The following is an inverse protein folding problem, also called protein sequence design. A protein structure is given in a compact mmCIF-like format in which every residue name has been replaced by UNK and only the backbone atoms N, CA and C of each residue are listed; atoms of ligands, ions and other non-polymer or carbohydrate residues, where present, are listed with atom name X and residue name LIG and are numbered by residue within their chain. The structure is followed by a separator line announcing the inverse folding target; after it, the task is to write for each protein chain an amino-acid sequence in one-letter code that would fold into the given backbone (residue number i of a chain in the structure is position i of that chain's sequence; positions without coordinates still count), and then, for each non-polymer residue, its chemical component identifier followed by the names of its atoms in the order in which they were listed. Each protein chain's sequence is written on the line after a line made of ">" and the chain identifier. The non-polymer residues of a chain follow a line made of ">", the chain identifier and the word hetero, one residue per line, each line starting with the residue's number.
data_IF_513966320641
#
_entry.id   IF_513966320641
#
_cell.length_a   1.000
_cell.length_b   1.000
_cell.length_c   1.000
_cell.angle_alpha   90.00
_cell.angle_beta   90.00
_cell.angle_gamma   90.00
#
_symmetry.space_group_name_H-M   'P 1'
#
loop_
_entity.id
_entity.type
_entity.pdbx_description
1 polymer ?
#
# COMPACT_ATOMS: atom_id res chain seq x y z
N UNK A 1 27.49 34.73 2.74
CA UNK A 1 26.51 35.34 2.56
C UNK A 1 25.60 34.30 2.42
N UNK A 2 24.66 34.54 3.82
CA UNK A 2 23.61 33.22 4.08
C UNK A 2 22.15 34.11 3.26
N UNK A 3 21.92 33.26 1.90
CA UNK A 3 20.72 32.85 1.24
C UNK A 3 19.53 32.75 2.34
N UNK A 4 19.10 33.20 2.98
CA UNK A 4 17.64 33.05 3.96
C UNK A 4 16.44 33.58 3.01
N UNK A 5 15.83 31.95 2.44
CA UNK A 5 14.74 33.20 1.72
C UNK A 5 13.62 32.28 3.00
N UNK A 6 13.12 33.21 3.31
CA UNK A 6 11.44 33.41 4.24
C UNK A 6 10.60 32.53 3.49
N UNK A 7 9.41 31.74 4.03
CA UNK A 7 8.38 30.83 3.52
C UNK A 7 7.31 32.35 4.09
N UNK A 8 6.25 31.84 3.11
CA UNK A 8 4.87 32.62 4.03
C UNK A 8 4.91 33.40 5.03
N UNK A 9 4.99 31.85 5.88
CA UNK A 9 4.55 32.52 7.75
C UNK A 9 5.55 32.81 8.21
N UNK A 10 6.95 33.42 7.89
CA UNK A 10 8.29 33.56 8.20
C UNK A 10 9.12 32.85 9.01
N UNK A 11 8.83 31.21 9.40
CA UNK A 11 9.53 30.48 9.96
C UNK A 11 11.14 30.10 8.85
N UNK A 12 11.67 29.65 9.63
CA UNK A 12 13.37 29.18 8.64
C UNK A 12 12.99 27.57 8.30
N UNK A 13 12.78 27.78 7.09
CA UNK A 13 12.98 25.78 6.63
C UNK A 13 14.15 25.45 6.51
N UNK A 14 14.47 24.59 6.77
CA UNK A 14 15.93 23.45 7.09
C UNK A 14 16.07 23.30 5.30
N UNK A 15 16.62 23.15 4.68
CA UNK A 15 17.03 22.93 3.24
C UNK A 15 18.38 21.71 3.56
N UNK A 16 18.30 20.44 3.20
CA UNK A 16 19.34 19.74 3.30
C UNK A 16 20.41 20.06 2.03
N UNK A 17 21.61 19.36 2.06
CA UNK A 17 22.61 19.94 1.33
C UNK A 17 23.53 18.49 0.98
N UNK A 18 23.21 17.20 1.85
CA UNK A 18 23.53 16.36 1.50
C UNK A 18 22.98 15.52 -0.05
N UNK A 19 23.82 15.76 -1.09
CA UNK A 19 23.78 15.30 -2.76
C UNK A 19 23.64 14.02 -2.87
N UNK A 20 23.81 13.32 -1.82
CA UNK A 20 24.96 11.54 -2.16
C UNK A 20 23.03 11.09 -1.39
N UNK A 21 23.21 9.68 -1.57
CA UNK A 21 21.78 8.92 -0.49
C UNK A 21 21.71 8.56 0.65
N UNK A 22 22.95 9.03 0.81
CA UNK A 22 23.81 8.94 2.29
C UNK A 22 24.55 9.74 2.77
N UNK A 23 24.29 10.12 3.85
CA UNK A 23 25.30 11.23 4.53
C UNK A 23 26.72 10.76 4.55
N UNK A 24 27.71 11.56 4.28
CA UNK A 24 29.44 10.81 4.68
C UNK A 24 30.19 10.73 6.33
N UNK A 25 29.33 11.44 6.57
CA UNK A 25 29.21 10.80 8.36
C UNK A 25 29.03 9.52 8.61
N UNK A 26 27.55 9.16 8.31
CA UNK A 26 26.99 7.77 8.27
C UNK A 26 27.52 7.18 7.50
N UNK A 27 28.24 7.34 6.12
CA UNK A 27 29.06 6.11 5.76
C UNK A 27 30.38 5.89 5.86
N UNK A 28 31.11 6.92 6.54
CA UNK A 28 32.46 6.46 7.22
C UNK A 28 31.79 5.55 8.30
N UNK A 29 31.03 5.81 9.15
CA UNK A 29 30.59 5.23 10.60
C UNK A 29 30.32 4.17 9.80
N UNK A 30 29.12 3.66 9.38
CA UNK A 30 29.04 2.50 8.46
C UNK A 30 30.32 1.47 8.38
N UNK A 31 31.13 2.12 7.11
CA UNK A 31 31.78 1.60 6.68
C UNK A 31 32.93 0.74 7.91
N UNK A 32 33.24 2.11 8.90
CA UNK A 32 34.47 1.42 10.12
C UNK A 32 33.81 0.76 11.10
N UNK A 33 32.74 0.66 11.41
CA UNK A 33 31.90 -0.05 12.01
C UNK A 33 31.38 -1.54 11.21
N UNK A 34 31.84 -1.68 10.13
CA UNK A 34 30.96 -2.97 9.27
C UNK A 34 29.81 -3.52 9.29
N UNK A 35 28.87 -1.96 9.40
CA UNK A 35 27.47 -2.24 9.36
C UNK A 35 26.88 -1.69 8.32
N UNK A 36 27.32 -1.93 7.02
CA UNK A 36 27.06 -2.12 5.23
C UNK A 36 26.01 -3.18 5.17
N UNK A 37 24.71 -2.93 5.21
CA UNK A 37 23.96 -3.89 4.60
C UNK A 37 23.77 -4.38 3.26
N UNK A 38 23.89 -5.89 3.05
CA UNK A 38 24.30 -6.67 1.91
C UNK A 38 23.71 -6.22 0.60
N UNK A 39 22.64 -5.19 0.54
CA UNK A 39 21.77 -4.63 -0.73
C UNK A 39 22.51 -3.28 -0.66
N UNK A 40 23.27 -2.93 -0.24
CA UNK A 40 24.31 -1.92 -0.64
C UNK A 40 25.96 -2.31 -0.78
N UNK A 41 25.90 -3.49 -1.07
CA UNK A 41 27.44 -3.88 -1.71
C UNK A 41 26.70 -4.48 -2.98
N UNK A 42 27.81 -3.51 -3.86
CA UNK A 42 27.43 -3.82 -5.70
C UNK A 42 28.99 -4.18 -6.02
N UNK A 43 29.00 -4.51 -7.27
CA UNK A 43 30.10 -4.92 -8.21
C UNK A 43 31.65 -4.17 -8.11
N UNK A 44 30.77 -2.31 -8.11
CA UNK A 44 31.66 -1.30 -8.45
C UNK A 44 31.84 -0.80 -6.26
N UNK A 45 31.40 -1.70 -5.77
CA UNK A 45 32.31 -1.46 -4.26
C UNK A 45 30.81 -1.20 -3.76
N UNK A 46 30.54 -0.15 -3.10
CA UNK A 46 29.18 0.47 -2.13
C UNK A 46 28.42 1.76 -2.68
N UNK A 47 27.17 1.60 -2.75
CA UNK A 47 26.00 1.84 -2.62
C UNK A 47 24.72 2.44 -1.59
N UNK A 48 25.50 2.93 -0.31
CA UNK A 48 24.78 3.42 1.13
C UNK A 48 23.85 4.21 0.56
N UNK A 49 22.87 3.88 1.66
CA UNK A 49 21.17 5.20 1.49
C UNK A 49 21.16 5.18 2.89
N UNK A 50 21.02 6.15 3.16
CA UNK A 50 20.63 6.80 4.93
C UNK A 50 19.68 5.95 5.55
N UNK A 51 20.47 5.60 6.72
CA UNK A 51 19.26 4.30 7.58
C UNK A 51 18.37 5.26 8.00
N UNK A 52 16.92 4.73 8.70
CA UNK A 52 16.20 5.89 9.34
C UNK A 52 16.92 5.74 10.93
N UNK A 53 17.06 6.65 11.60
CA UNK A 53 17.31 7.22 12.80
C UNK A 53 15.69 7.47 13.66
N UNK A 54 15.47 6.80 14.57
CA UNK A 54 14.80 6.67 16.07
C UNK A 54 14.60 7.85 16.78
N UNK A 55 15.57 8.36 16.93
CA UNK A 55 16.27 9.15 18.05
C UNK A 55 16.31 10.88 17.75
N UNK A 56 14.29 11.20 17.36
CA UNK A 56 14.31 12.62 17.51
C UNK A 56 14.48 14.00 18.50
N UNK A 57 15.57 13.49 19.16
CA UNK A 57 15.35 14.02 20.76
C UNK A 57 16.94 14.63 20.61
N UNK A 58 17.66 13.87 19.34
CA UNK A 58 19.22 14.69 19.57
C UNK A 58 18.65 16.31 18.13
N UNK A 59 19.46 17.18 18.68
CA UNK A 59 19.85 18.19 17.84
C UNK A 59 20.27 18.14 16.67
N UNK A 60 21.20 17.22 16.42
CA UNK A 60 22.05 16.46 14.96
C UNK A 60 21.22 16.20 14.12
N UNK A 61 19.66 15.87 14.32
CA UNK A 61 18.55 15.51 12.97
C UNK A 61 18.37 16.18 12.18
N UNK A 62 18.13 17.56 12.40
CA UNK A 62 18.11 19.08 11.78
C UNK A 62 19.22 19.93 10.92
N UNK A 63 20.23 18.95 11.10
CA UNK A 63 21.83 19.81 10.32
C UNK A 63 22.02 19.50 9.07
N UNK A 64 21.98 20.47 7.95
CA UNK A 64 21.81 20.44 6.56
C UNK A 64 22.24 19.31 6.08
N UNK A 65 23.59 19.18 6.07
CA UNK A 65 24.45 18.17 5.62
C UNK A 65 24.23 16.60 5.67
N UNK A 66 23.36 16.80 7.29
CA UNK A 66 22.66 14.96 7.15
C UNK A 66 21.29 15.32 6.02
N UNK A 67 20.82 16.06 5.46
CA UNK A 67 19.48 16.09 5.17
C UNK A 67 19.55 15.93 3.78
N UNK A 68 19.01 15.13 2.87
CA UNK A 68 18.81 15.16 1.18
C UNK A 68 17.95 15.81 1.00
N UNK A 69 18.20 17.15 0.17
CA UNK A 69 17.10 17.97 -0.76
C UNK A 69 16.43 17.19 -1.76
N UNK A 70 15.32 17.74 -1.79
CA UNK A 70 14.39 16.74 -2.79
C UNK A 70 14.52 16.22 -3.95
N UNK A 71 15.74 16.74 -4.78
CA UNK A 71 16.15 16.07 -6.02
C UNK A 71 17.08 14.70 -5.91
N UNK A 72 18.01 14.66 -4.64
CA UNK A 72 18.17 13.42 -4.04
C UNK A 72 17.34 12.57 -3.36
N UNK A 73 16.52 12.90 -2.56
CA UNK A 73 15.59 11.70 -2.34
C UNK A 73 14.75 11.49 -3.26
N UNK A 74 14.16 12.37 -4.49
CA UNK A 74 13.88 11.70 -5.49
C UNK A 74 14.88 10.65 -6.43
N UNK A 75 15.85 10.43 -6.18
CA UNK A 75 17.00 9.79 -7.04
C UNK A 75 16.88 8.23 -5.89
N UNK A 76 16.66 8.67 -4.90
CA UNK A 76 16.69 7.88 -3.78
C UNK A 76 15.60 7.07 -3.77
N UNK A 77 14.87 7.10 -3.67
CA UNK A 77 13.59 6.28 -3.63
C UNK A 77 13.36 5.30 -4.94
N UNK A 78 13.85 6.03 -6.15
CA UNK A 78 14.18 5.81 -7.57
C UNK A 78 14.66 4.47 -7.56
N UNK A 79 15.78 4.66 -6.55
CA UNK A 79 16.92 3.74 -6.33
C UNK A 79 16.39 2.66 -6.11
N UNK A 80 15.79 2.83 -4.73
CA UNK A 80 15.67 1.99 -3.50
C UNK A 80 14.33 0.83 -4.87
N UNK A 81 13.42 1.20 -5.04
CA UNK A 81 12.29 1.14 -5.73
C UNK A 81 12.76 0.26 -6.83
N UNK A 82 13.34 0.48 -7.52
CA UNK A 82 13.41 0.26 -8.92
C UNK A 82 14.81 -0.32 -9.64
N UNK A 83 15.79 -0.36 -8.00
CA UNK A 83 16.78 -1.46 -8.68
C UNK A 83 16.89 -2.39 -7.34
N UNK A 84 16.94 -1.68 -6.33
CA UNK A 84 16.96 -2.74 -5.09
C UNK A 84 16.43 -3.54 -4.85
N UNK A 85 14.60 -3.30 -5.40
CA UNK A 85 13.86 -4.47 -5.28
C UNK A 85 14.26 -5.55 -6.32
N UNK A 86 14.48 -5.16 -7.28
CA UNK A 86 15.05 -6.54 -8.64
C UNK A 86 16.05 -7.57 -8.08
N UNK A 87 17.00 -6.89 -6.87
CA UNK A 87 17.90 -8.24 -6.49
C UNK A 87 17.26 -9.36 -5.93
N UNK A 88 17.40 -10.55 -6.55
CA UNK A 88 16.94 -12.60 -6.85
C UNK A 88 17.98 -13.26 -6.15
N UNK A 89 18.76 -12.56 -5.57
CA UNK A 89 19.60 -13.54 -4.35
C UNK A 89 19.77 -13.13 -2.89
N UNK A 90 18.48 -12.44 -2.39
CA UNK A 90 17.93 -12.12 -1.82
C UNK A 90 16.65 -12.19 -1.21
N UNK A 91 16.28 -12.81 0.26
CA UNK A 91 15.12 -13.24 0.03
C UNK A 91 14.17 -12.40 0.60
N UNK A 92 12.82 -11.99 0.00
CA UNK A 92 12.12 -10.87 -0.51
C UNK A 92 11.65 -9.77 0.67
N UNK A 93 11.53 -10.89 1.86
CA UNK A 93 11.33 -10.56 3.11
C UNK A 93 12.11 -9.11 3.64
N UNK A 94 13.53 -9.69 3.53
CA UNK A 94 14.81 -8.82 3.77
C UNK A 94 14.81 -7.53 2.68
N UNK A 95 14.60 -7.82 1.64
CA UNK A 95 14.44 -6.67 0.82
C UNK A 95 13.55 -5.81 1.33
N UNK A 96 12.29 -6.10 1.70
CA UNK A 96 11.42 -5.49 1.93
C UNK A 96 12.08 -4.67 3.57
N UNK A 97 12.17 -5.30 4.16
CA UNK A 97 12.80 -4.59 5.64
C UNK A 97 14.02 -3.29 5.43
N UNK A 98 15.09 -3.87 4.51
CA UNK A 98 15.94 -2.54 3.69
C UNK A 98 14.83 -1.57 3.40
N UNK A 99 13.93 -2.04 2.32
CA UNK A 99 13.89 -0.83 1.49
C UNK A 99 12.19 0.14 2.42
N UNK A 100 11.74 -0.55 3.42
CA UNK A 100 11.19 0.18 4.69
C UNK A 100 12.00 0.94 5.41
N UNK A 101 12.91 0.42 5.77
CA UNK A 101 14.03 1.52 7.08
C UNK A 101 14.64 2.65 6.00
N UNK A 102 14.52 2.00 4.52
CA UNK A 102 15.61 3.37 3.79
C UNK A 102 14.14 4.33 3.74
N UNK A 103 13.02 3.80 3.04
CA UNK A 103 11.81 4.54 2.51
C UNK A 103 11.45 5.60 4.12
N UNK A 104 11.31 4.84 5.05
CA UNK A 104 10.79 5.68 6.27
C UNK A 104 12.75 6.64 6.45
N UNK A 105 13.83 6.78 6.46
CA UNK A 105 14.84 7.78 6.28
C UNK A 105 13.97 8.71 5.34
N UNK A 106 13.66 8.36 3.91
CA UNK A 106 13.19 9.07 3.19
C UNK A 106 12.81 10.17 3.76
N UNK A 107 11.19 9.81 4.39
CA UNK A 107 9.96 10.26 5.15
C UNK A 107 10.49 11.05 6.02
N UNK A 108 11.13 11.04 6.69
CA UNK A 108 12.10 11.69 8.11
C UNK A 108 12.60 13.12 7.83
N UNK A 109 13.69 12.66 6.49
CA UNK A 109 14.34 13.89 5.52
C UNK A 109 13.17 14.96 5.22
N UNK A 110 11.65 13.99 4.46
CA UNK A 110 10.75 15.56 3.61
C UNK A 110 10.31 15.90 5.42
N UNK A 111 10.10 15.50 5.94
CA UNK A 111 9.30 15.97 7.56
C UNK A 111 10.52 17.07 8.37
N UNK A 112 11.30 16.99 8.59
CA UNK A 112 12.09 17.58 9.03
C UNK A 112 12.70 18.32 7.71
N UNK A 113 12.49 18.63 6.39
CA UNK A 113 12.54 19.93 5.78
C UNK A 113 11.04 20.75 5.43
N UNK A 114 9.80 19.93 5.98
CA UNK A 114 8.82 20.33 5.38
C UNK A 114 8.74 20.93 4.10
N UNK A 115 9.00 19.51 3.06
CA UNK A 115 8.71 19.47 1.43
C UNK A 115 7.23 20.43 1.01
N UNK A 116 7.50 20.80 0.03
CA UNK A 116 6.36 21.51 -0.24
C UNK A 116 4.80 20.18 -0.71
N UNK A 117 3.38 20.35 -0.67
CA UNK A 117 2.82 19.30 -1.40
C UNK A 117 3.02 18.49 -2.83
N UNK A 118 3.58 18.95 -3.98
CA UNK A 118 4.09 19.02 -4.83
C UNK A 118 5.18 18.21 -4.90
N UNK A 119 6.04 18.23 -4.18
CA UNK A 119 7.31 17.22 -4.01
C UNK A 119 6.89 16.21 -3.24
N UNK A 120 6.10 16.55 -2.19
CA UNK A 120 5.52 15.35 -1.36
C UNK A 120 4.63 14.14 -1.82
N UNK A 121 4.03 14.05 -2.69
CA UNK A 121 2.69 13.63 -3.43
C UNK A 121 3.51 12.51 -4.38
N UNK A 122 4.95 13.33 -4.95
CA UNK A 122 6.08 12.56 -5.78
C UNK A 122 6.50 11.55 -5.43
N UNK A 123 6.71 11.78 -3.84
CA UNK A 123 7.87 10.42 -3.06
C UNK A 123 6.94 9.52 -2.40
N UNK A 124 5.66 10.30 -2.23
CA UNK A 124 4.97 9.58 -1.35
C UNK A 124 3.81 8.26 -1.88
N UNK A 125 3.54 8.80 -3.21
CA UNK A 125 2.66 7.45 -4.26
C UNK A 125 3.33 6.21 -4.45
N UNK A 126 4.60 6.42 -4.44
CA UNK A 126 5.51 4.79 -5.09
C UNK A 126 5.59 4.59 -3.69
N UNK A 127 5.67 5.10 -2.85
CA UNK A 127 5.82 4.01 -1.34
C UNK A 127 4.87 3.63 -1.08
N UNK A 128 3.35 4.41 -1.35
CA UNK A 128 2.00 3.62 -1.09
C UNK A 128 1.71 2.72 -2.34
N UNK A 129 2.57 2.17 -2.99
CA UNK A 129 2.25 1.33 -4.29
C UNK A 129 2.99 -0.22 -3.38
N UNK A 130 4.70 0.48 -3.13
CA UNK A 130 5.23 -0.30 -2.26
C UNK A 130 4.44 -1.05 -0.85
N UNK A 131 3.77 -0.67 -0.06
CA UNK A 131 3.13 -0.83 0.84
C UNK A 131 1.97 -1.52 0.41
N UNK A 132 1.45 -1.38 -0.57
CA UNK A 132 0.42 -2.14 -0.63
C UNK A 132 0.14 -3.62 -1.31
N UNK A 133 1.53 -3.56 -2.18
CA UNK A 133 2.64 -4.60 -2.91
C UNK A 133 2.74 -5.36 -2.17
N UNK A 134 3.53 -5.53 -0.50
CA UNK A 134 4.47 -5.83 -0.10
C UNK A 134 3.31 -6.60 0.93
N UNK A 135 2.38 -5.86 1.62
CA UNK A 135 1.37 -6.11 1.85
C UNK A 135 0.95 -7.65 1.46
N UNK A 136 0.32 -7.73 0.15
CA UNK A 136 -0.22 -9.06 -0.36
C UNK A 136 0.87 -9.79 -0.66
N UNK A 137 2.20 -9.44 -1.13
CA UNK A 137 3.45 -10.12 -1.42
C UNK A 137 3.99 -11.36 -0.67
N UNK A 138 3.95 -10.81 0.91
CA UNK A 138 4.56 -11.22 1.98
C UNK A 138 2.93 -11.18 3.26
N UNK A 139 1.83 -11.67 2.81
CA UNK A 139 0.69 -11.52 3.84
C UNK A 139 0.69 -13.10 4.26
N UNK A 140 1.36 -14.11 3.55
CA UNK A 140 1.65 -15.83 4.33
C UNK A 140 3.21 -15.75 4.80
N UNK A 141 4.07 -14.77 4.77
CA UNK A 141 5.25 -14.78 5.26
C UNK A 141 5.16 -14.80 7.14
N UNK A 142 5.71 -15.57 8.01
CA UNK A 142 5.76 -15.19 9.45
C UNK A 142 6.03 -13.88 9.89
N UNK A 143 5.12 -13.88 11.42
CA UNK A 143 5.53 -12.20 11.33
C UNK A 143 6.51 -11.76 11.94
N UNK A 144 7.80 -13.09 12.25
CA UNK A 144 8.89 -12.65 12.45
C UNK A 144 9.81 -11.99 11.00
N UNK A 145 9.16 -12.30 10.05
CA UNK A 145 9.61 -11.69 8.45
C UNK A 145 8.93 -10.70 8.49
N UNK A 146 7.63 -10.46 8.58
CA UNK A 146 6.48 -9.58 8.07
C UNK A 146 5.80 -8.97 9.29
N UNK A 147 5.62 -8.29 9.53
CA UNK A 147 4.42 -7.49 10.56
C UNK A 147 3.66 -6.56 9.27
N UNK A 148 2.30 -7.69 9.14
CA UNK A 148 1.24 -6.78 8.71
C UNK A 148 0.36 -5.52 9.25
N UNK A 149 0.55 -5.38 10.30
CA UNK A 149 0.02 -3.74 11.46
C UNK A 149 1.21 -3.26 11.06
N UNK A 150 2.36 -3.50 11.60
CA UNK A 150 3.29 -2.34 11.05
C UNK A 150 3.35 -1.80 9.74
N UNK A 151 3.51 -2.79 8.81
CA UNK A 151 3.14 -2.35 7.49
C UNK A 151 2.09 -1.37 6.62
N UNK A 152 0.66 -2.19 7.84
CA UNK A 152 -0.62 -1.08 7.25
C UNK A 152 -0.40 0.13 8.02
N UNK A 153 0.01 0.08 9.39
CA UNK A 153 0.44 1.35 9.93
C UNK A 153 0.92 2.71 8.51
N UNK A 154 2.59 2.26 8.41
CA UNK A 154 3.33 2.90 7.78
C UNK A 154 2.96 2.89 6.06
N UNK A 155 2.02 1.94 5.78
CA UNK A 155 1.20 2.29 4.76
C UNK A 155 -0.35 3.73 4.48
N UNK A 156 -0.76 3.29 5.55
CA UNK A 156 -2.09 4.46 6.15
C UNK A 156 -1.42 5.70 6.52
N UNK A 157 -0.19 6.13 7.02
CA UNK A 157 0.79 7.31 7.21
C UNK A 157 1.01 7.86 5.99
N UNK A 158 1.30 7.44 4.85
CA UNK A 158 1.26 7.51 3.63
C UNK A 158 0.64 7.94 3.03
N UNK A 159 -0.70 7.33 2.98
CA UNK A 159 -1.95 7.58 2.28
C UNK A 159 -2.12 9.03 2.88
N UNK A 160 -2.10 8.52 4.19
CA UNK A 160 -2.96 10.25 5.16
C UNK A 160 -2.43 11.54 4.59
N UNK A 161 -0.84 11.10 4.28
CA UNK A 161 0.12 12.38 4.51
C UNK A 161 -0.41 13.15 2.58
N UNK A 162 0.08 11.77 1.76
CA UNK A 162 -0.52 11.84 0.19
C UNK A 162 -1.93 12.58 -0.03
N UNK A 163 -3.10 12.44 0.27
CA UNK A 163 -4.21 12.48 0.47
C UNK A 163 -4.29 14.54 1.23
N UNK A 164 -3.92 14.73 2.54
CA UNK A 164 -3.57 15.92 2.85
C UNK A 164 -2.81 16.70 2.12
N UNK A 165 -1.77 16.48 1.23
CA UNK A 165 -1.05 17.05 0.20
C UNK A 165 -2.01 17.15 -0.96
N UNK A 166 -2.79 16.46 -1.49
CA UNK A 166 -3.98 16.91 -2.61
C UNK A 166 -4.81 17.77 -2.35
N UNK A 167 -5.68 17.84 -1.26
CA UNK A 167 -5.87 18.64 -0.59
C UNK A 167 -5.78 19.93 -0.44
N UNK A 168 -4.58 20.63 -0.22
CA UNK A 168 -3.57 21.51 -0.06
C UNK A 168 -3.35 22.03 -1.44
N UNK A 169 -3.32 21.11 -2.39
CA UNK A 169 -2.98 21.42 -4.05
C UNK A 169 -4.08 21.90 -4.41
N UNK A 170 -5.50 21.13 -4.39
CA UNK A 170 -6.47 21.76 -4.72
C UNK A 170 -7.01 23.05 -4.62
N UNK A 171 -7.02 23.46 -3.26
CA UNK A 171 -7.53 24.53 -2.50
C UNK A 171 -6.28 25.89 -3.14
N UNK A 172 -4.85 25.53 -3.11
CA UNK A 172 -4.07 26.38 -4.36
C UNK A 172 -4.46 26.68 -5.46
N UNK A 173 -5.12 25.43 -6.54
CA UNK A 173 -5.59 25.70 -7.93
C UNK A 173 -6.58 26.40 -8.32
N UNK A 174 -7.25 26.69 -7.14
CA UNK A 174 -8.65 27.17 -7.41
C UNK A 174 -8.02 28.95 -8.04
N UNK A 175 -6.99 29.36 -7.98
CA UNK A 175 -6.39 30.57 -8.70
C UNK A 175 -5.67 30.20 -9.82
N UNK A 176 -5.29 29.19 -10.28
CA UNK A 176 -4.65 28.92 -10.98
C UNK A 176 -5.33 27.76 -12.11
N UNK A 177 -6.30 27.78 -12.70
CA UNK A 177 -7.08 26.32 -13.72
C UNK A 177 -6.52 25.69 -14.68
N UNK A 178 -6.12 24.50 -14.45
CA UNK A 178 -6.57 23.40 -15.12
C UNK A 178 -4.96 22.95 -15.66
N UNK A 179 -4.05 23.66 -16.16
CA UNK A 179 -2.72 23.23 -16.62
C UNK A 179 -1.91 22.22 -16.58
N UNK A 180 -1.05 22.32 -15.38
CA UNK A 180 -0.07 21.64 -14.46
C UNK A 180 -0.52 20.35 -14.39
N UNK A 181 -1.80 20.30 -13.98
CA UNK A 181 -1.96 18.52 -13.89
C UNK A 181 -2.28 17.46 -14.68
N UNK A 182 -2.44 18.28 -16.14
CA UNK A 182 -2.65 17.56 -17.28
C UNK A 182 -1.24 17.18 -17.93
N UNK A 183 -0.22 17.95 -17.39
CA UNK A 183 0.98 17.48 -18.07
C UNK A 183 1.75 16.64 -17.19
N UNK A 184 1.44 15.73 -16.02
CA UNK A 184 1.83 15.16 -14.88
C UNK A 184 1.32 13.64 -15.85
N UNK A 185 0.83 14.11 -17.12
CA UNK A 185 0.72 12.49 -17.64
C UNK A 185 1.23 12.30 -19.40
N UNK A 186 2.01 13.47 -19.19
CA UNK A 186 2.88 13.07 -20.64
C UNK A 186 4.50 12.93 -20.01
N UNK A 187 5.51 11.94 -19.80
CA UNK A 187 6.56 11.61 -20.23
C UNK A 187 6.93 10.70 -20.40
N UNK A 188 8.06 10.00 -21.86
CA UNK A 188 7.93 9.13 -22.52
C UNK A 188 9.93 8.78 -21.48
N UNK A 189 9.46 8.80 -20.31
CA UNK A 189 11.20 8.77 -19.68
C UNK A 189 10.74 8.13 -18.31
N UNK A 190 11.45 7.02 -18.05
CA UNK A 190 11.29 6.37 -16.95
C UNK A 190 11.94 6.43 -15.38
N UNK A 191 10.16 7.99 -15.59
CA UNK A 191 10.64 8.88 -14.32
C UNK A 191 9.04 8.08 -13.11
N UNK A 192 8.77 8.03 -11.91
CA UNK A 192 8.00 7.63 -11.21
C UNK A 192 6.81 8.95 -11.30
N UNK A 193 5.90 8.41 -11.66
CA UNK A 193 4.36 9.19 -11.91
C UNK A 193 3.15 9.17 -10.78
N UNK A 194 2.70 10.08 -10.63
CA UNK A 194 1.86 10.41 -9.53
C UNK A 194 0.51 10.18 -10.16
N UNK A 195 -0.59 9.16 -9.81
CA UNK A 195 -1.81 8.54 -10.21
C UNK A 195 -2.29 8.74 -8.43
N UNK A 196 -3.00 10.12 -8.50
CA UNK A 196 -4.04 10.17 -7.71
C UNK A 196 -5.63 9.15 -7.61
N UNK A 197 -5.60 9.20 -9.07
CA UNK A 197 -6.90 8.23 -8.77
C UNK A 197 -6.58 6.63 -8.18
N UNK A 198 -5.44 6.04 -8.46
CA UNK A 198 -5.07 5.19 -7.69
C UNK A 198 -4.63 4.88 -6.27
N UNK A 199 -4.35 6.21 -5.54
CA UNK A 199 -4.48 6.21 -4.26
C UNK A 199 -5.31 6.25 -3.47
N UNK A 200 -6.64 7.11 -3.89
CA UNK A 200 -7.92 7.41 -3.87
C UNK A 200 -8.52 6.03 -4.05
N UNK A 201 -8.52 5.31 -5.01
CA UNK A 201 -9.16 3.58 -4.90
C UNK A 201 -8.45 2.78 -4.05
N UNK A 202 -7.06 3.00 -3.50
CA UNK A 202 -6.28 2.30 -2.59
C UNK A 202 -6.75 2.91 -1.18
N UNK A 203 -7.16 3.53 -1.30
CA UNK A 203 -7.41 4.45 0.59
C UNK A 203 -8.61 3.72 0.57
N UNK A 204 -9.35 3.16 -0.44
CA UNK A 204 -10.99 3.00 -0.10
C UNK A 204 -10.53 1.63 -0.14
N UNK A 205 -10.00 0.50 -0.92
CA UNK A 205 -9.98 -0.73 -1.14
C UNK A 205 -8.98 -1.48 0.51
N UNK A 206 -8.27 -0.46 0.68
CA UNK A 206 -7.20 -1.17 1.98
C UNK A 206 -8.11 -0.94 3.50
N UNK A 207 -9.50 -0.01 3.20
CA UNK A 207 -9.97 0.45 4.32
C UNK A 207 -11.39 0.10 4.25
N UNK A 208 -11.62 -0.96 3.45
CA UNK A 208 -13.62 -1.32 3.89
C UNK A 208 -14.19 -1.50 4.86
N UNK A 209 -13.29 -1.51 5.56
CA UNK A 209 -14.26 -1.75 6.92
C UNK A 209 -14.22 -0.31 8.03
N UNK A 210 -14.07 0.61 7.13
CA UNK A 210 -13.68 1.88 8.06
C UNK A 210 -14.98 2.68 6.93
N UNK A 211 -15.57 3.75 7.07
CA UNK A 211 -16.28 4.49 6.68
C UNK A 211 -15.88 5.83 6.43
N UNK A 212 -14.78 6.26 7.24
CA UNK A 212 -14.06 7.78 6.51
C UNK A 212 -13.41 7.72 4.91
N UNK A 213 -12.92 6.33 4.31
CA UNK A 213 -12.97 6.77 2.96
C UNK A 213 -13.95 6.71 2.00
N UNK A 214 -15.29 6.72 2.62
CA UNK A 214 -16.46 6.64 1.40
C UNK A 214 -16.80 8.08 1.85
N UNK A 215 -17.00 9.09 2.74
CA UNK A 215 -17.07 10.09 3.20
C UNK A 215 -16.22 10.72 2.21
N UNK A 216 -15.00 10.26 2.50
CA UNK A 216 -14.09 11.54 1.42
C UNK A 216 -14.46 11.00 -0.08
N UNK A 217 -14.86 10.03 -0.51
CA UNK A 217 -15.23 9.72 -1.87
C UNK A 217 -16.28 10.42 -2.32
N UNK A 218 -17.12 10.31 -1.16
CA UNK A 218 -17.94 11.68 -1.52
C UNK A 218 -17.95 13.27 -1.23
N UNK A 219 -16.91 13.47 -0.85
CA UNK A 219 -16.36 15.08 -0.62
C UNK A 219 -15.50 15.59 -2.28
N UNK A 220 -14.87 14.43 -2.85
CA UNK A 220 -13.84 14.27 -3.85
C UNK A 220 -14.88 15.36 -5.28
N UNK A 221 -14.03 15.93 -6.04
CA UNK A 221 -14.70 16.38 -7.45
C UNK A 221 -15.01 15.35 -8.21
N UNK A 222 -15.95 15.86 -9.42
CA UNK A 222 -16.58 14.56 -9.86
C UNK A 222 -15.91 14.50 -10.82
N UNK A 223 -14.98 14.59 -11.32
CA UNK A 223 -13.65 14.25 -12.42
C UNK A 223 -13.15 13.13 -11.68
N UNK A 224 -12.97 12.53 -10.35
CA UNK A 224 -12.37 11.71 -9.74
C UNK A 224 -13.56 10.50 -9.58
N UNK A 225 -14.61 11.02 -9.88
CA UNK A 225 -15.67 10.30 -9.32
C UNK A 225 -16.23 9.36 -10.39
N UNK A 226 -15.55 9.39 -11.92
CA UNK A 226 -16.08 8.45 -12.75
C UNK A 226 -15.36 7.76 -13.42
N UNK A 227 -13.95 7.77 -12.61
CA UNK A 227 -12.83 6.51 -13.35
C UNK A 227 -12.79 5.12 -11.89
N UNK A 228 -11.85 4.66 -11.75
CA UNK A 228 -11.54 3.27 -10.87
C UNK A 228 -11.90 3.69 -10.06
N UNK A 229 -11.97 4.40 -9.37
CA UNK A 229 -12.15 5.04 -7.96
C UNK A 229 -13.49 5.09 -7.80
N UNK A 230 -15.00 4.80 -8.65
CA UNK A 230 -16.59 4.83 -8.76
C UNK A 230 -16.12 3.29 -8.54
N UNK A 231 -15.65 2.18 -9.15
CA UNK A 231 -15.66 0.88 -8.93
C UNK A 231 -14.97 0.61 -7.37
N UNK A 232 -14.24 1.19 -6.87
CA UNK A 232 -13.57 0.71 -5.79
C UNK A 232 -14.40 1.62 -4.44
N UNK A 233 -15.16 2.61 -4.57
CA UNK A 233 -16.35 3.06 -3.89
C UNK A 233 -17.37 2.04 -4.09
N UNK A 234 -17.64 1.60 -5.08
CA UNK A 234 -19.00 0.41 -5.10
C UNK A 234 -18.84 -0.99 -4.71
N UNK A 235 -17.49 -1.15 -4.68
CA UNK A 235 -17.20 -2.41 -3.94
C UNK A 235 -17.21 -2.70 -2.36
N UNK A 236 -16.54 -1.09 -1.66
CA UNK A 236 -16.84 -0.83 -0.72
C UNK A 236 -18.23 -0.42 0.03
N UNK A 237 -19.59 -0.33 -0.75
CA UNK A 237 -20.88 -0.04 0.08
C UNK A 237 -21.30 -1.31 -0.35
N UNK A 238 -20.68 -2.15 -1.81
CA UNK A 238 -21.26 -3.77 -1.16
C UNK A 238 -20.95 -4.74 -0.44
N UNK A 239 -19.71 -4.42 0.14
CA UNK A 239 -19.00 -5.07 1.32
C UNK A 239 -19.69 -4.30 2.47
N UNK A 240 -20.12 -3.27 2.66
CA UNK A 240 -20.88 -2.85 3.38
C UNK A 240 -22.56 -3.57 4.22
N UNK A 241 -22.94 -3.56 2.94
CA UNK A 241 -24.21 -3.96 2.84
C UNK A 241 -24.44 -5.47 2.74
N UNK A 242 -22.97 -6.20 3.00
CA UNK A 242 -23.35 -7.61 3.31
C UNK A 242 -23.49 -8.38 1.70
N UNK A 243 -23.49 -7.65 0.48
CA UNK A 243 -23.68 -8.25 -0.59
C UNK A 243 -21.97 -8.64 -1.40
N UNK A 244 -21.50 -9.74 -0.78
CA UNK A 244 -20.25 -10.28 -1.26
C UNK A 244 -20.39 -11.08 -2.72
N UNK A 245 -21.48 -11.60 -3.09
CA UNK A 245 -21.70 -12.00 -4.71
C UNK A 245 -20.97 -10.48 -5.42
N UNK A 246 -21.96 -9.26 -4.93
CA UNK A 246 -21.38 -8.02 -5.90
C UNK A 246 -20.09 -7.43 -5.79
N UNK A 247 -19.48 -7.52 -4.34
CA UNK A 247 -18.25 -7.47 -4.19
C UNK A 247 -17.08 -8.32 -5.38
N UNK A 248 -17.49 -9.57 -5.64
CA UNK A 248 -16.40 -10.22 -5.54
C UNK A 248 -16.67 -10.23 -7.62
N UNK A 249 -18.09 -9.92 -8.02
CA UNK A 249 -18.44 -9.34 -9.50
C UNK A 249 -17.90 -8.30 -10.14
N UNK A 250 -17.36 -7.36 -9.46
CA UNK A 250 -16.89 -6.22 -9.19
C UNK A 250 -15.41 -6.18 -9.49
N UNK A 251 -14.60 -7.30 -8.53
CA UNK A 251 -12.90 -7.10 -8.64
C UNK A 251 -12.90 -7.42 -9.70
N UNK A 252 -13.26 -8.67 -10.24
CA UNK A 252 -12.72 -8.61 -11.69
C UNK A 252 -12.63 -7.48 -12.69
N UNK A 253 -13.05 -6.41 -12.62
CA UNK A 253 -12.29 -4.97 -13.12
C UNK A 253 -11.54 -4.31 -12.79
N UNK A 254 -10.63 -5.03 -11.17
CA UNK A 254 -9.89 -4.23 -10.84
C UNK A 254 -8.29 -4.74 -11.12
N UNK A 255 -7.24 -3.35 -10.51
CA UNK A 255 -6.21 -3.50 -11.87
C UNK A 255 -5.13 -4.50 -10.44
N UNK A 256 -4.19 -4.95 -11.01
CA UNK A 256 -3.57 -5.94 -10.43
C UNK A 256 -3.27 -5.41 -8.84
N UNK A 257 -2.64 -4.08 -8.57
CA UNK A 257 -2.92 -3.69 -7.08
C UNK A 257 -3.98 -3.59 -6.35
N UNK A 258 -4.89 -2.85 -7.01
CA UNK A 258 -6.33 -2.62 -6.32
C UNK A 258 -7.12 -3.84 -5.59
N UNK A 259 -6.64 -4.86 -6.90
CA UNK A 259 -7.23 -6.28 -6.53
C UNK A 259 -6.40 -7.07 -5.18
N UNK A 260 -5.25 -7.05 -5.31
CA UNK A 260 -4.34 -7.29 -4.31
C UNK A 260 -4.78 -6.45 -2.71
N UNK A 261 -5.20 -5.73 -2.65
CA UNK A 261 -5.52 -4.79 -1.74
C UNK A 261 -6.66 -5.35 -1.08
N UNK A 262 -8.02 -5.88 -1.96
CA UNK A 262 -9.25 -6.29 -1.70
C UNK A 262 -9.29 -7.90 -1.22
N UNK A 263 -8.21 -8.65 -1.65
CA UNK A 263 -7.73 -9.87 -1.52
C UNK A 263 -7.55 -10.01 0.34
N UNK A 264 -6.74 -8.84 0.69
CA UNK A 264 -6.33 -9.06 2.49
C UNK A 264 -7.65 -8.87 2.85
N UNK A 265 -8.88 -8.56 2.55
CA UNK A 265 -9.70 -8.92 3.33
C UNK A 265 -10.94 -10.13 3.24
N UNK A 266 -10.39 -10.76 1.97
CA UNK A 266 -11.35 -11.50 1.59
C UNK A 266 -11.48 -13.01 2.50
N UNK A 267 -10.89 -13.56 3.51
CA UNK A 267 -11.33 -13.75 4.68
C UNK A 267 -12.19 -13.73 5.68
N UNK A 268 -12.07 -12.25 5.72
CA UNK A 268 -13.20 -11.52 6.77
C UNK A 268 -14.53 -12.09 5.85
N UNK A 269 -14.63 -11.45 4.68
CA UNK A 269 -15.76 -11.50 3.65
C UNK A 269 -16.19 -13.07 3.47
N UNK A 270 -15.50 -13.94 3.43
CA UNK A 270 -15.98 -15.35 3.00
C UNK A 270 -16.28 -15.76 4.68
N UNK A 271 -15.27 -15.49 5.77
CA UNK A 271 -16.15 -15.70 6.91
C UNK A 271 -17.99 -15.43 7.44
N UNK A 272 -18.30 -13.87 6.64
CA UNK A 272 -19.31 -13.10 7.12
C UNK A 272 -20.15 -14.10 5.87
N UNK A 273 -20.01 -14.04 4.69
CA UNK A 273 -20.78 -14.89 3.60
C UNK A 273 -21.41 -15.85 4.25
N UNK A 274 -20.35 -16.89 4.28
CA UNK A 274 -20.52 -18.46 4.87
C UNK A 274 -21.62 -18.06 6.17
N UNK A 275 -21.31 -17.25 6.96
CA UNK A 275 -22.58 -17.28 8.33
C UNK A 275 -23.86 -17.13 7.98
N UNK A 276 -23.93 -15.50 6.24
CA UNK A 276 -25.30 -15.34 5.90
C UNK A 276 -25.77 -16.31 4.84
N UNK A 277 -25.17 -17.45 4.12
CA UNK A 277 -25.45 -18.32 4.10
C UNK A 277 -26.20 -19.32 4.41
N UNK A 278 -25.44 -19.75 6.14
CA UNK A 278 -25.83 -20.28 7.01
C UNK A 278 -27.01 -20.46 7.47
N UNK A 279 -27.60 -18.76 7.86
CA UNK A 279 -28.87 -18.10 8.53
C UNK A 279 -29.50 -19.05 7.74
N UNK A 280 -29.69 -18.18 5.77
CA UNK A 280 -30.55 -18.73 5.04
C UNK A 280 -30.58 -19.95 4.51
N UNK A 281 -29.66 -20.85 4.77
CA UNK A 281 -29.73 -22.08 4.14
C UNK A 281 -29.82 -23.19 5.48
N UNK A 282 -30.33 -22.77 6.73
CA UNK A 282 -30.38 -23.32 7.87
C UNK A 282 -31.63 -24.64 7.75
N UNK A 283 -31.19 -25.82 6.58
CA UNK A 283 -32.46 -26.66 6.65
C UNK A 283 -31.67 -27.90 6.69
N UNK A 284 -32.10 -29.43 7.10
CA UNK A 284 -31.73 -30.47 6.85
C UNK A 284 -31.84 -31.16 5.40
N UNK A 285 -32.78 -30.24 4.54
CA UNK A 285 -32.87 -30.55 3.28
C UNK A 285 -32.30 -29.24 2.17
N UNK A 286 -32.00 -28.59 2.55
CA UNK A 286 -31.45 -27.62 1.51
C UNK A 286 -29.85 -27.83 1.52
N UNK A 287 -29.37 -27.95 0.41
CA UNK A 287 -28.07 -28.10 0.05
C UNK A 287 -27.50 -27.14 -1.06
N UNK A 288 -26.29 -26.47 -0.84
CA UNK A 288 -25.84 -25.54 -1.14
C UNK A 288 -24.70 -26.42 -1.83
N UNK A 289 -24.41 -26.09 -3.71
CA UNK A 289 -23.55 -26.67 -3.91
C UNK A 289 -21.75 -25.83 -3.71
N UNK A 290 -21.07 -27.23 -3.54
CA UNK A 290 -19.52 -26.26 -3.61
C UNK A 290 -19.19 -25.17 -4.30
N UNK A 291 -19.16 -25.59 -5.85
CA UNK A 291 -18.91 -24.33 -6.48
C UNK A 291 -19.90 -23.11 -6.77
N UNK A 292 -21.27 -22.99 -5.99
CA UNK A 292 -21.63 -21.76 -6.00
C UNK A 292 -21.08 -20.86 -4.91
N UNK A 293 -20.52 -22.09 -3.74
CA UNK A 293 -20.37 -20.70 -2.87
C UNK A 293 -18.98 -20.49 -3.51
N UNK A 294 -17.76 -20.97 -4.08
CA UNK A 294 -17.00 -20.54 -4.50
C UNK A 294 -16.56 -19.87 -5.40
N UNK A 295 -18.05 -19.02 -6.41
CA UNK A 295 -17.95 -18.14 -7.31
C UNK A 295 -18.55 -16.95 -6.24
N UNK A 296 -19.43 -17.34 -5.45
CA UNK A 296 -20.03 -16.35 -4.81
C UNK A 296 -19.41 -15.55 -3.80
N UNK A 297 -18.33 -16.44 -3.23
CA UNK A 297 -17.35 -15.63 -2.07
C UNK A 297 -16.11 -16.06 -2.54
N UNK A 298 -15.69 -16.17 -4.01
CA UNK A 298 -14.30 -15.76 -4.29
C UNK A 298 -13.33 -16.79 -4.10
N UNK A 299 -13.46 -18.08 -3.44
CA UNK A 299 -12.55 -19.15 -2.90
C UNK A 299 -11.62 -19.37 -4.59
N UNK A 300 -10.02 -20.11 -4.21
CA UNK A 300 -9.50 -20.59 -5.51
C UNK A 300 -10.34 -21.73 -5.85
N UNK A 301 -11.02 -22.69 -5.23
CA UNK A 301 -11.34 -23.68 -5.06
C UNK A 301 -12.15 -24.48 -4.64
N UNK A 302 -12.90 -25.43 -4.78
CA UNK A 302 -14.19 -25.78 -4.31
C UNK A 302 -13.13 -26.99 -2.80
N UNK A 303 -12.27 -27.17 -2.79
CA UNK A 303 -11.57 -27.74 -1.34
C UNK A 303 -11.58 -27.04 -0.82
N UNK A 304 -11.10 -25.49 -0.89
CA UNK A 304 -10.88 -24.76 0.09
C UNK A 304 -12.24 -23.82 0.17
N UNK A 305 -13.39 -24.27 -0.16
CA UNK A 305 -14.58 -23.75 0.11
C UNK A 305 -15.24 -25.54 1.46
N UNK A 306 -14.20 -26.49 1.32
CA UNK A 306 -14.88 -27.62 2.19
C UNK A 306 -14.25 -27.23 3.50
N UNK A 307 -12.42 -27.38 3.17
CA UNK A 307 -11.87 -26.76 4.15
C UNK A 307 -12.45 -25.66 5.31
N UNK A 308 -12.78 -24.58 4.30
CA UNK A 308 -13.53 -23.28 5.30
C UNK A 308 -14.63 -24.00 5.96
N UNK A 309 -15.83 -24.23 5.61
CA UNK A 309 -16.88 -24.43 6.02
C UNK A 309 -16.63 -25.41 6.94
N UNK A 310 -15.99 -26.55 6.92
CA UNK A 310 -15.01 -27.58 8.16
C UNK A 310 -15.03 -26.73 9.03
N UNK A 311 -14.06 -25.82 8.68
CA UNK A 311 -13.43 -24.97 9.64
C UNK A 311 -14.23 -24.30 11.16
N UNK A 312 -15.53 -23.52 10.28
CA UNK A 312 -16.85 -23.00 10.51
C UNK A 312 -17.47 -23.75 11.53
N UNK A 313 -17.40 -25.63 11.60
CA UNK A 313 -18.30 -26.27 12.09
C UNK A 313 -19.31 -26.91 10.86
N UNK A 314 -19.60 -26.43 9.46
CA UNK A 314 -20.22 -27.13 8.80
C UNK A 314 -19.56 -28.36 7.72
N UNK A 315 -20.73 -29.32 7.58
CA UNK A 315 -20.48 -30.52 6.69
C UNK A 315 -20.25 -30.55 5.09
N UNK A 316 -19.12 -30.27 4.83
CA UNK A 316 -19.08 -29.96 3.40
C UNK A 316 -18.32 -31.15 2.12
N UNK A 317 -19.03 -32.06 1.06
CA UNK A 317 -18.26 -32.95 0.33
C UNK A 317 -18.04 -31.23 -0.55
N UNK A 318 -19.03 -32.26 -2.48
CA UNK A 318 -19.65 -31.44 -3.00
C UNK A 318 -20.66 -30.54 -2.72
N UNK A 319 -21.87 -30.69 -2.07
CA UNK A 319 -22.73 -29.99 -1.29
C UNK A 319 -22.47 -29.70 0.19
N UNK A 320 -22.96 -28.40 0.72
CA UNK A 320 -22.80 -27.76 2.17
C UNK A 320 -23.99 -27.95 2.69
N UNK A 321 -24.06 -28.47 3.75
CA UNK A 321 -25.69 -28.78 4.75
C UNK A 321 -25.12 -27.72 5.20
N UNK A 322 -26.37 -26.63 5.86
CA UNK A 322 -25.94 -25.48 6.44
C UNK A 322 -26.84 -25.87 7.98
N UNK A 323 -26.19 -25.78 9.03
CA UNK A 323 -26.56 -25.60 10.19
C UNK A 323 -25.66 -24.73 11.32
N UNK A 324 -27.07 -23.64 11.37
CA UNK A 324 -26.88 -22.66 12.10
C UNK A 324 -26.17 -22.65 13.67
N UNK A 325 -26.58 -23.57 13.92
CA UNK A 325 -26.05 -23.91 15.37
C UNK A 325 -25.05 -24.29 15.55
N UNK A 326 -24.46 -25.07 14.20
CA UNK A 326 -22.87 -25.72 14.58
C UNK A 326 -21.69 -24.58 14.10
N UNK A 327 -22.35 -23.11 13.54
CA UNK A 327 -21.26 -22.07 13.17
C UNK A 327 -20.64 -21.60 14.04
N UNK A 328 -19.35 -22.03 13.97
CA UNK A 328 -18.07 -20.82 14.73
C UNK A 328 -17.96 -19.80 14.84
N UNK A 329 -19.58 -19.06 15.10
CA UNK A 329 -18.69 -17.66 15.02
C UNK A 329 -17.31 -17.24 15.86
N UNK A 330 -17.18 -17.52 16.72
CA UNK A 330 -16.07 -16.84 17.36
C UNK A 330 -14.57 -17.55 16.65
N UNK A 331 -14.43 -18.42 15.73
CA UNK A 331 -13.62 -19.23 15.35
C UNK A 331 -12.69 -17.94 14.86
N UNK A 332 -11.48 -17.50 14.93
CA UNK A 332 -10.56 -16.62 14.45
C UNK A 332 -10.57 -16.56 12.88
N UNK A 333 -10.55 -15.22 12.41
CA UNK A 333 -10.72 -15.65 10.58
C UNK A 333 -9.09 -15.70 10.08
N UNK A 334 -8.76 -16.69 9.46
CA UNK A 334 -7.60 -17.40 9.13
C UNK A 334 -6.76 -15.78 8.29
N UNK A 335 -5.84 -16.14 8.28
CA UNK A 335 -4.36 -15.06 7.77
C UNK A 335 -5.13 -15.19 6.17
N UNK A 336 -4.83 -13.79 5.35
CA UNK A 336 -5.01 -13.68 4.07
C UNK A 336 -3.97 -14.85 3.51
N UNK A 337 -4.64 -15.10 1.89
CA UNK A 337 -3.94 -15.99 1.26
C UNK A 337 -3.83 -15.09 0.35
N UNK A 338 -2.96 -15.58 -0.87
CA UNK A 338 -2.96 -15.09 -2.57
C UNK A 338 -3.52 -16.08 -2.62
N UNK A 339 -4.39 -15.42 -4.06
CA UNK A 339 -5.76 -15.57 -4.70
C UNK A 339 -4.66 -15.60 -6.17
N UNK A 340 -5.62 -16.88 -6.96
CA UNK A 340 -5.02 -17.39 -8.22
C UNK A 340 -5.54 -16.27 -9.18
N UNK A 341 -6.84 -15.53 -9.22
CA UNK A 341 -6.62 -14.45 -9.97
C UNK A 341 -5.69 -13.23 -9.45
N UNK A 342 -4.94 -13.26 -8.55
CA UNK A 342 -4.18 -12.07 -8.30
C UNK A 342 -3.03 -11.74 -9.08
N UNK A 343 -3.30 -11.51 -10.27
CA UNK A 343 -2.16 -11.10 -11.39
C UNK A 343 -1.04 -10.26 -10.63
N UNK A 344 -1.00 -9.77 -9.77
CA UNK A 344 0.05 -8.88 -8.94
C UNK A 344 0.96 -9.95 -8.84
N UNK A 345 1.10 -11.28 -8.15
CA UNK A 345 1.68 -12.25 -8.37
C UNK A 345 2.74 -12.55 -9.48
N UNK A 346 2.77 -12.17 -10.55
CA UNK A 346 3.11 -12.10 -11.99
C UNK A 346 3.85 -11.22 -11.96
N UNK A 347 3.97 -9.86 -10.99
CA UNK A 347 4.31 -8.71 -11.28
C UNK A 347 5.76 -8.16 -10.56
N UNK A 348 6.79 -7.68 -10.52
CA UNK A 348 7.56 -7.40 -10.00
C UNK A 348 7.29 -5.93 -9.47
N UNK A 349 7.90 -5.15 -8.19
CA UNK A 349 7.95 -3.93 -7.82
C UNK A 349 7.76 -3.11 -8.90
N UNK A 350 8.88 -3.15 -9.74
CA UNK A 350 9.33 -1.91 -10.97
C UNK A 350 7.93 -2.28 -11.71
N UNK A 351 7.05 -3.11 -12.39
CA UNK A 351 5.72 -3.33 -13.15
C UNK A 351 4.94 -2.27 -12.56
N UNK A 352 4.66 -2.52 -11.53
CA UNK A 352 3.94 -2.07 -10.09
C UNK A 352 4.12 -0.39 -10.49
N UNK A 353 4.81 0.04 -10.70
CA UNK A 353 5.40 1.62 -10.28
C UNK A 353 4.86 2.51 -11.46
N UNK A 354 4.50 1.73 -12.43
CA UNK A 354 4.95 2.30 -13.51
C UNK A 354 3.25 2.37 -14.16
N UNK A 355 2.13 1.74 -13.99
CA UNK A 355 0.96 1.53 -14.91
C UNK A 355 0.05 2.73 -14.03
N UNK A 356 -0.46 3.15 -14.75
CA UNK A 356 -1.85 4.06 -14.26
C UNK A 356 -3.37 3.63 -14.44
N UNK A 357 -4.08 3.81 -14.10
CA UNK A 357 -5.44 3.02 -13.27
C UNK A 357 -6.89 3.90 -14.01
#
# INVERSE_FOLDING_TARGET
>A
MDSRNLNKDGETCIHGTCLDMCPPQEMNLRKREKLVHKLEVTTEGYKLVKCYSRSAADSNMAVPSQLRPFPTLMTTTQYLLLNVSKRKDVKMSVIYNFLDDRLRSVRQDMTIQRLQPEECVKLLEPMIRFYCYYSYRLCKYPLREFDPVLNKKYLLECMKWFLACCDALEKTDLESMTDILKDLNLNKDNILSCDRTLVESLYVLCNLSDIHPLYRYLSLPNHLKRSKLKLAYEIAVANMLGNYVRVWRLAEQLCPLTFAALCLHLPTMQKRGLRVISSAYNSKRLNVPTKVIQQWLGFNSEEEVRVMCAYYGQTATDVVCFNNALFKSDAEVPQPKQHHMARISRLALGDVMFYTI
#
